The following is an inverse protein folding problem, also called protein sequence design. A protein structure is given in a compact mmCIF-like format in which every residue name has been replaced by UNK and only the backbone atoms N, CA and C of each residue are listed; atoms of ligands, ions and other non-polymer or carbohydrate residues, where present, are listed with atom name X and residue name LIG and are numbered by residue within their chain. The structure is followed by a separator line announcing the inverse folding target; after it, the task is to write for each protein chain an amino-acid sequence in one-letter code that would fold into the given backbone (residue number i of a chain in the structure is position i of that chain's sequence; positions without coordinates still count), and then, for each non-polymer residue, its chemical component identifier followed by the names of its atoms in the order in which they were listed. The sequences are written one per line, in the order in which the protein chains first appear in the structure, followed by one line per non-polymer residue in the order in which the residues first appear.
data_IF_170092279496
#
_entry.id   IF_170092279496
#
_cell.length_a   1.000
_cell.length_b   1.000
_cell.length_c   1.000
_cell.angle_alpha   90.00
_cell.angle_beta   90.00
_cell.angle_gamma   90.00
#
_symmetry.space_group_name_H-M   'P 1'
#
loop_
_entity.id
_entity.type
_entity.pdbx_description
1 polymer ?
#
# COMPACT_ATOMS: atom_id res chain seq x y z
N UNK A 1 2.56 20.32 6.08
CA UNK A 1 1.81 18.96 5.88
C UNK A 1 2.48 17.89 4.64
N UNK A 2 3.81 17.12 5.52
CA UNK A 2 4.48 16.62 4.60
C UNK A 2 4.77 15.08 5.25
N UNK A 3 4.02 14.57 6.24
CA UNK A 3 4.45 13.12 6.90
C UNK A 3 3.39 12.07 6.34
N UNK A 4 2.18 12.12 5.26
CA UNK A 4 1.96 11.10 4.68
C UNK A 4 2.52 10.18 3.29
N UNK A 5 3.48 10.98 3.10
CA UNK A 5 4.13 10.74 1.79
C UNK A 5 5.54 9.71 1.60
N UNK A 6 6.32 10.63 2.79
CA UNK A 6 7.62 9.66 3.49
C UNK A 6 7.13 8.36 4.25
N UNK A 7 5.86 8.14 4.42
CA UNK A 7 5.23 6.67 4.69
C UNK A 7 4.88 6.24 3.98
N UNK A 8 4.01 6.29 2.38
CA UNK A 8 3.96 5.24 1.61
C UNK A 8 6.11 4.67 0.54
N UNK A 9 6.30 5.57 0.84
CA UNK A 9 8.14 5.54 0.30
C UNK A 9 8.80 4.46 0.93
N UNK A 10 8.23 4.12 2.56
CA UNK A 10 8.86 3.54 3.44
C UNK A 10 8.58 2.37 3.46
N UNK A 11 7.14 2.00 3.03
CA UNK A 11 6.29 1.04 2.88
C UNK A 11 6.47 0.12 1.66
N UNK A 12 7.05 0.85 0.43
CA UNK A 12 7.04 0.16 -0.53
C UNK A 12 8.42 -0.30 -0.69
N UNK A 13 9.53 0.57 0.19
CA UNK A 13 11.10 0.12 0.26
C UNK A 13 11.31 -1.12 1.43
N UNK A 14 10.27 -1.18 2.17
CA UNK A 14 10.11 -2.30 3.05
C UNK A 14 9.45 -3.69 2.48
N UNK A 15 8.52 -3.53 1.53
CA UNK A 15 7.97 -4.88 0.78
C UNK A 15 8.98 -4.98 -0.33
N UNK A 16 9.71 -4.45 -0.95
CA UNK A 16 10.37 -4.04 -2.29
C UNK A 16 9.44 -4.91 -3.08
N UNK A 17 10.24 -6.38 -3.79
CA UNK A 17 9.47 -7.08 -5.22
C UNK A 17 8.40 -7.51 -4.78
N UNK A 18 7.77 -7.23 -3.24
CA UNK A 18 6.42 -7.92 -2.83
C UNK A 18 5.48 -6.99 -3.02
N UNK A 19 5.39 -5.80 -2.91
CA UNK A 19 4.93 -4.68 -3.00
C UNK A 19 3.78 -4.89 -4.10
N UNK A 20 4.21 -4.79 -5.16
CA UNK A 20 3.03 -5.18 -6.73
C UNK A 20 2.57 -6.41 -6.59
N UNK A 21 2.94 -7.77 -5.87
CA UNK A 21 1.88 -8.66 -5.30
C UNK A 21 0.84 -8.52 -4.59
N UNK A 22 1.46 -7.59 -3.66
CA UNK A 22 0.42 -7.19 -2.40
C UNK A 22 -0.98 -5.96 -2.66
N UNK A 23 0.07 -4.97 -3.38
CA UNK A 23 -1.22 -4.23 -4.47
C UNK A 23 -1.98 -4.87 -5.45
N UNK A 24 -1.78 -5.83 -5.90
CA UNK A 24 -3.18 -6.50 -6.72
C UNK A 24 -3.87 -7.35 -6.06
N UNK A 25 -3.10 -8.55 -4.76
CA UNK A 25 -4.27 -8.73 -3.87
C UNK A 25 -4.86 -7.79 -2.93
N UNK A 26 -4.41 -6.72 -2.92
CA UNK A 26 -5.44 -5.84 -2.13
C UNK A 26 -6.38 -5.03 -3.06
N UNK A 27 -5.78 -4.78 -4.62
CA UNK A 27 -7.35 -4.70 -5.82
C UNK A 27 -8.42 -5.74 -5.68
N UNK A 28 -7.70 -7.44 -5.18
CA UNK A 28 -8.72 -8.21 -5.30
C UNK A 28 -10.00 -7.92 -4.38
N UNK A 29 -9.20 -7.74 -2.59
CA UNK A 29 -10.10 -7.99 -1.76
C UNK A 29 -10.35 -6.64 -0.73
N UNK A 30 -9.99 -5.46 -1.08
CA UNK A 30 -9.82 -4.26 -0.82
C UNK A 30 -9.80 -3.01 -1.88
N UNK A 31 -10.23 -3.01 -3.07
CA UNK A 31 -10.48 -2.49 -4.20
C UNK A 31 -10.42 -0.78 -3.35
N UNK A 32 -11.36 -0.74 -2.30
CA UNK A 32 -11.89 0.14 -2.26
C UNK A 32 -11.16 1.17 -0.55
N UNK A 33 -10.00 0.48 -0.16
CA UNK A 33 -8.99 0.40 0.65
C UNK A 33 -9.20 0.67 1.38
N UNK A 34 -10.71 0.35 2.23
CA UNK A 34 -11.10 0.22 3.34
C UNK A 34 -10.09 -0.03 4.70
N UNK A 35 -9.72 -0.87 4.55
CA UNK A 35 -8.69 -1.34 5.41
C UNK A 35 -7.42 -0.47 5.28
N UNK A 36 -7.07 0.81 5.72
CA UNK A 36 -5.80 1.42 5.74
C UNK A 36 -5.14 2.56 6.99
N UNK A 37 -5.33 1.64 7.89
CA UNK A 37 -5.35 1.99 9.08
C UNK A 37 -4.46 1.17 9.46
N UNK A 38 -3.40 1.16 9.02
CA UNK A 38 -2.13 0.29 8.94
C UNK A 38 -0.44 0.59 8.20
N UNK A 39 0.22 -0.30 8.02
CA UNK A 39 1.70 0.43 7.06
C UNK A 39 0.82 0.12 5.59
N UNK A 40 -0.04 0.86 5.06
CA UNK A 40 -1.05 0.58 3.84
C UNK A 40 -0.45 0.69 2.79
N UNK A 41 -0.84 -0.33 2.04
CA UNK A 41 -0.65 -0.54 0.61
C UNK A 41 -1.52 0.14 0.24
N UNK A 42 -1.76 0.45 -1.36
CA UNK A 42 -2.60 1.14 -2.01
C UNK A 42 -3.20 -0.41 -2.88
N UNK A 43 -4.37 -0.09 -3.14
CA UNK A 43 -4.62 -1.29 -4.50
C UNK A 43 -4.27 -1.00 -5.29
N UNK A 44 -3.71 -2.18 -6.34
CA UNK A 44 -3.57 -1.64 -7.50
C UNK A 44 -4.89 -1.15 -8.27
N UNK A 45 -4.53 0.16 -9.43
CA UNK A 45 -5.65 0.55 -10.08
C UNK A 45 -6.14 0.23 -11.39
#
# INVERSE_FOLDING_TARGET
MMMREEGQDRVRAAYRDNYGRLTQVKAQYDPANLFHVNQNIAPAS
#
